data_IF_949976527464
#
_entry.id   IF_949976527464
#
_cell.length_a   1.000
_cell.length_b   1.000
_cell.length_c   1.000
_cell.angle_alpha   90.00
_cell.angle_beta   90.00
_cell.angle_gamma   90.00
#
_symmetry.space_group_name_H-M   'P 1'
#
loop_
_entity.id
_entity.type
_entity.pdbx_description
1 polymer ?
#
# COMPACT_ATOMS: atom_id res chain seq x y z
N UNK A 1 -0.87 5.31 -29.04
CA UNK A 1 -0.71 5.68 -28.05
C UNK A 1 0.78 4.78 -27.12
N UNK A 2 1.39 5.06 -26.18
CA UNK A 2 2.62 4.77 -25.85
C UNK A 2 2.21 3.43 -25.21
N UNK A 3 2.20 2.01 -24.58
CA UNK A 3 2.29 0.99 -24.07
C UNK A 3 2.68 1.44 -22.90
N UNK A 4 1.66 0.71 -21.63
CA UNK A 4 2.40 1.00 -20.61
C UNK A 4 3.68 0.75 -20.05
N UNK A 5 3.94 1.14 -19.41
CA UNK A 5 5.70 0.40 -18.79
C UNK A 5 5.28 -1.01 -17.88
N UNK A 6 5.60 -1.88 -18.10
CA UNK A 6 5.70 -3.62 -17.91
C UNK A 6 5.82 -3.46 -16.36
N UNK A 7 6.70 -2.39 -15.64
CA UNK A 7 6.90 -2.63 -14.19
C UNK A 7 5.45 -1.97 -13.70
N UNK A 8 5.03 -0.80 -14.23
CA UNK A 8 4.04 -0.26 -13.41
C UNK A 8 2.62 -1.40 -13.62
N UNK A 9 2.71 -1.84 -14.84
CA UNK A 9 1.95 -3.02 -15.01
C UNK A 9 1.31 -4.10 -13.94
N UNK A 10 2.02 -4.49 -13.50
CA UNK A 10 2.54 -5.48 -12.56
C UNK A 10 2.30 -5.05 -11.19
N UNK A 11 2.70 -3.07 -10.68
CA UNK A 11 2.64 -2.83 -9.57
C UNK A 11 1.11 -2.77 -9.72
N UNK A 12 -0.01 -2.28 -10.59
CA UNK A 12 -1.18 -2.53 -10.61
C UNK A 12 -2.21 -3.52 -10.50
N UNK A 13 -1.58 -4.38 -11.02
CA UNK A 13 -1.60 -5.95 -11.03
C UNK A 13 -1.78 -6.39 -8.98
N UNK A 14 -0.85 -6.22 -8.72
CA UNK A 14 -0.24 -6.54 -7.21
C UNK A 14 -1.25 -5.55 -6.26
N UNK A 15 -1.76 -4.47 -6.75
CA UNK A 15 -3.03 -3.52 -5.71
C UNK A 15 -3.89 -3.94 -5.93
N UNK A 16 -4.30 -4.53 -7.22
CA UNK A 16 -5.69 -4.65 -7.56
C UNK A 16 -5.86 -6.24 -6.65
N UNK A 17 -4.95 -7.08 -6.34
CA UNK A 17 -4.94 -8.32 -6.03
C UNK A 17 -5.26 -8.13 -4.43
N UNK A 18 -4.21 -7.55 -3.72
CA UNK A 18 -4.52 -7.38 -2.31
C UNK A 18 -5.89 -6.53 -2.17
N UNK A 19 -6.34 -5.26 -2.99
CA UNK A 19 -7.78 -4.77 -2.55
C UNK A 19 -8.64 -6.02 -2.61
N UNK A 20 -8.51 -6.80 -3.47
CA UNK A 20 -9.69 -7.55 -3.81
C UNK A 20 -10.21 -8.88 -2.87
N UNK A 21 -8.50 -9.63 -2.12
CA UNK A 21 -8.66 -10.15 -1.16
C UNK A 21 -8.83 -9.59 0.39
N UNK A 22 -8.35 -8.17 0.34
CA UNK A 22 -9.16 -7.58 1.89
C UNK A 22 -10.26 -7.64 2.05
N UNK A 23 -10.70 -7.81 3.49
CA UNK A 23 -12.28 -7.67 3.84
C UNK A 23 -12.50 -6.03 4.10
N UNK A 24 -11.67 -4.55 4.08
CA UNK A 24 -11.51 -3.48 4.27
C UNK A 24 -10.04 -3.10 3.66
N UNK A 25 -10.36 -2.09 3.11
CA UNK A 25 -9.01 -1.12 2.66
C UNK A 25 -9.39 0.98 2.92
N UNK A 26 -8.13 1.38 3.31
CA UNK A 26 -8.03 2.63 4.13
C UNK A 26 -7.10 3.13 3.03
N UNK A 27 -7.64 4.24 1.88
CA UNK A 27 -6.55 5.06 1.32
C UNK A 27 -5.87 6.07 2.24
N UNK A 28 -4.68 6.38 2.09
CA UNK A 28 -4.07 7.68 2.93
C UNK A 28 -3.25 8.29 2.31
N UNK A 29 -2.69 9.81 1.98
CA UNK A 29 -1.64 10.41 2.14
C UNK A 29 -0.43 10.09 2.39
N UNK A 30 0.36 10.07 1.97
CA UNK A 30 1.76 9.34 2.60
C UNK A 30 2.80 10.26 3.58
N UNK A 31 2.02 12.03 3.24
CA UNK A 31 2.20 12.83 3.86
C UNK A 31 1.53 13.12 5.81
N UNK A 32 2.65 13.95 6.58
CA UNK A 32 1.95 14.20 7.75
C UNK A 32 2.24 13.44 9.09
N UNK A 33 3.11 12.63 8.65
CA UNK A 33 4.14 11.35 9.67
C UNK A 33 5.47 11.77 9.43
N UNK A 34 6.39 11.95 10.17
CA UNK A 34 7.61 11.64 10.68
C UNK A 34 8.14 9.08 10.79
N UNK A 35 9.30 9.49 10.18
CA UNK A 35 9.65 8.28 9.82
C UNK A 35 9.31 7.46 11.03
N UNK A 36 9.60 7.57 12.31
CA UNK A 36 9.50 6.94 13.55
C UNK A 36 7.93 6.62 13.67
N UNK A 37 6.70 7.87 13.68
CA UNK A 37 5.19 7.56 13.72
C UNK A 37 5.00 6.76 12.67
N UNK A 38 5.59 6.62 11.68
CA UNK A 38 4.69 5.44 10.32
C UNK A 38 5.89 4.30 10.66
N UNK A 39 6.60 4.07 11.12
CA UNK A 39 6.88 2.81 11.77
C UNK A 39 6.84 2.22 12.92
N UNK A 40 6.15 2.73 14.00
CA UNK A 40 4.93 2.87 14.65
C UNK A 40 3.88 1.97 14.74
N UNK A 41 3.01 2.92 13.38
CA UNK A 41 1.80 2.46 12.59
C UNK A 41 1.84 1.10 11.80
N UNK A 42 3.48 0.79 11.17
CA UNK A 42 3.13 -0.56 10.62
C UNK A 42 2.95 -1.69 11.49
N UNK A 43 4.28 -1.39 12.65
CA UNK A 43 4.15 -1.97 13.74
C UNK A 43 3.03 -2.81 14.25
N UNK A 44 2.41 -1.63 14.78
CA UNK A 44 0.54 -1.85 15.13
C UNK A 44 -0.16 -2.34 14.18
N UNK A 45 -0.50 -2.03 12.88
CA UNK A 45 -1.14 -3.16 11.93
C UNK A 45 -0.57 -4.33 11.76
N UNK A 46 0.67 -4.50 11.91
CA UNK A 46 1.09 -5.95 11.35
C UNK A 46 0.82 -7.31 12.69
N UNK A 47 0.60 -6.78 13.76
CA UNK A 47 0.38 -7.53 14.92
C UNK A 47 -1.23 -8.28 15.14
N UNK A 48 -2.01 -7.02 14.50
CA UNK A 48 -3.06 -7.39 13.93
C UNK A 48 -3.48 -7.80 12.73
N UNK A 49 -2.06 -8.46 11.77
CA UNK A 49 -2.41 -8.81 10.59
C UNK A 49 -2.60 -7.95 9.44
N UNK A 50 -2.67 -6.51 10.19
CA UNK A 50 -2.87 -5.65 9.18
C UNK A 50 -1.65 -5.38 7.65
N UNK A 51 -2.07 -4.71 6.88
CA UNK A 51 -0.58 -4.25 6.18
C UNK A 51 -0.56 -2.88 5.40
N UNK A 52 0.62 -2.50 5.41
CA UNK A 52 0.59 -0.82 4.95
C UNK A 52 1.54 -0.25 4.04
N UNK A 53 1.34 -0.32 2.78
CA UNK A 53 2.35 0.16 1.95
C UNK A 53 1.64 1.79 0.60
N UNK A 54 3.31 1.87 0.92
CA UNK A 54 3.04 3.34 -0.21
C UNK A 54 3.52 2.55 -1.39
N UNK A 55 2.52 2.87 -2.30
CA UNK A 55 3.03 3.00 -3.38
C UNK A 55 2.95 4.00 -4.30
N UNK A 56 4.37 4.25 -5.57
CA UNK A 56 4.75 5.58 -6.76
C UNK A 56 4.55 5.11 -7.80
#
# INVERSE_FOLDING_TARGET
MENPRPEKVAVVDEVRERLSGAPAALLTEYRGLKVAELAALRRSLREVGGDYKIYK
#
